data_IF_502441748461
#
_entry.id   IF_502441748461
#
_cell.length_a   1.000
_cell.length_b   1.000
_cell.length_c   1.000
_cell.angle_alpha   90.00
_cell.angle_beta   90.00
_cell.angle_gamma   90.00
#
_symmetry.space_group_name_H-M   'P 1'
#
loop_
_entity.id
_entity.type
_entity.pdbx_description
1 polymer ?
#
# COMPACT_ATOMS: atom_id res chain seq x y z
N UNK A 1 15.26 35.78 -27.54
CA UNK A 1 16.23 35.71 -26.10
C UNK A 1 15.17 35.76 -24.88
N UNK A 2 15.15 34.62 -24.37
CA UNK A 2 14.97 35.01 -22.48
C UNK A 2 14.03 33.68 -22.05
N UNK A 3 15.27 32.63 -21.58
CA UNK A 3 15.55 31.48 -21.09
C UNK A 3 14.83 32.04 -19.46
N UNK A 4 13.84 31.88 -18.94
CA UNK A 4 13.63 31.94 -17.47
C UNK A 4 13.86 30.87 -16.94
N UNK A 5 15.19 30.69 -16.20
CA UNK A 5 15.88 29.70 -15.12
C UNK A 5 15.18 30.09 -14.16
N UNK A 6 14.03 29.05 -13.57
CA UNK A 6 13.97 29.27 -12.29
C UNK A 6 14.83 28.28 -11.25
N UNK A 7 15.20 29.04 -10.05
CA UNK A 7 16.41 28.72 -9.46
C UNK A 7 16.30 27.35 -8.36
N UNK A 8 17.28 26.30 -8.70
CA UNK A 8 17.76 24.96 -8.54
C UNK A 8 17.55 24.86 -6.97
N UNK A 9 17.36 25.63 -6.04
CA UNK A 9 17.66 25.77 -4.88
C UNK A 9 16.62 25.55 -3.74
N UNK A 10 15.47 25.32 -4.14
CA UNK A 10 14.26 24.87 -3.51
C UNK A 10 14.02 23.88 -3.53
N UNK A 11 15.04 22.67 -4.45
CA UNK A 11 14.75 21.25 -4.89
C UNK A 11 15.40 20.39 -3.16
N UNK A 12 16.54 20.98 -2.92
CA UNK A 12 17.73 20.15 -2.17
C UNK A 12 17.12 20.64 -0.47
N UNK A 13 16.37 21.99 -0.54
CA UNK A 13 15.89 22.01 0.92
C UNK A 13 14.79 21.23 1.67
N UNK A 14 13.88 20.95 0.56
CA UNK A 14 12.44 19.74 0.79
C UNK A 14 13.30 18.42 0.72
N UNK A 15 14.37 18.25 -0.36
CA UNK A 15 14.88 16.50 0.01
C UNK A 15 15.45 16.36 1.24
N UNK A 16 16.17 17.10 1.56
CA UNK A 16 16.68 17.15 2.45
C UNK A 16 16.05 17.00 3.83
N UNK A 17 14.81 17.75 3.88
CA UNK A 17 14.19 17.51 4.92
C UNK A 17 13.41 16.42 4.99
N UNK A 18 13.14 16.14 3.38
CA UNK A 18 12.73 14.34 3.78
C UNK A 18 12.78 13.67 4.47
N UNK A 19 14.50 13.19 3.92
CA UNK A 19 15.34 12.28 4.04
C UNK A 19 15.28 12.26 5.51
N UNK A 20 15.27 13.45 6.11
CA UNK A 20 15.55 14.14 7.72
C UNK A 20 14.27 13.51 8.58
N UNK A 21 12.98 13.98 8.11
CA UNK A 21 11.87 13.85 8.33
C UNK A 21 11.71 12.02 8.71
N UNK A 22 11.96 10.99 7.43
CA UNK A 22 12.31 9.83 7.39
C UNK A 22 12.63 9.61 8.30
N UNK A 23 14.08 9.51 8.87
CA UNK A 23 14.52 9.07 10.02
C UNK A 23 13.88 9.11 11.01
N UNK A 24 12.64 10.06 11.66
CA UNK A 24 12.08 9.61 12.66
C UNK A 24 10.88 8.70 12.43
N UNK A 25 10.67 8.36 11.21
CA UNK A 25 9.91 7.45 10.79
C UNK A 25 10.31 5.97 10.66
N UNK A 26 9.55 4.76 10.89
CA UNK A 26 10.28 3.56 10.90
C UNK A 26 9.63 3.11 9.48
N UNK A 27 10.31 3.12 8.36
CA UNK A 27 9.86 3.02 7.24
C UNK A 27 10.01 1.51 6.71
N UNK A 28 9.46 1.33 5.81
CA UNK A 28 10.10 0.00 5.39
C UNK A 28 10.17 0.06 3.62
N UNK A 29 11.47 0.15 3.18
CA UNK A 29 11.62 0.26 1.32
C UNK A 29 11.21 -0.96 0.96
N UNK A 30 10.25 -0.70 0.00
CA UNK A 30 9.48 -1.54 -0.82
C UNK A 30 10.38 -1.82 -2.26
N UNK A 31 11.13 -2.73 -2.88
CA UNK A 31 11.58 -2.62 -4.15
C UNK A 31 10.54 -3.65 -5.09
N UNK A 32 10.90 -2.94 -6.18
CA UNK A 32 9.74 -3.19 -7.30
C UNK A 32 10.38 -3.57 -8.65
N UNK A 33 10.57 -4.76 -8.59
CA UNK A 33 11.98 -5.45 -10.09
C UNK A 33 10.51 -5.15 -11.62
N UNK A 34 11.62 -5.16 -12.86
CA UNK A 34 11.13 -5.06 -13.86
C UNK A 34 10.47 -6.55 -13.85
N UNK A 35 8.61 -6.96 -14.33
CA UNK A 35 8.39 -7.96 -14.55
C UNK A 35 6.86 -8.04 -14.53
N UNK A 36 6.41 -8.92 -15.54
CA UNK A 36 5.17 -8.93 -15.51
C UNK A 36 4.02 -8.46 -14.11
N UNK A 37 4.66 -9.04 -13.15
CA UNK A 37 3.93 -9.02 -11.64
C UNK A 37 5.19 -8.81 -10.28
N UNK A 38 5.31 -7.60 -9.79
CA UNK A 38 5.91 -7.29 -8.98
C UNK A 38 5.99 -6.95 -7.40
N UNK A 39 6.13 -7.82 -6.47
CA UNK A 39 5.54 -7.21 -5.26
C UNK A 39 6.06 -7.76 -3.96
N UNK A 40 5.79 -6.81 -3.05
CA UNK A 40 6.22 -7.15 -1.43
C UNK A 40 4.57 -7.59 -0.52
N UNK A 41 4.90 -8.73 0.54
CA UNK A 41 4.05 -8.93 1.20
C UNK A 41 4.29 -8.75 2.47
N UNK A 42 3.12 -8.98 3.59
CA UNK A 42 3.32 -8.62 4.99
C UNK A 42 2.86 -10.25 5.37
N UNK A 43 4.10 -11.20 6.01
CA UNK A 43 3.38 -12.25 6.54
C UNK A 43 2.82 -12.42 7.25
N UNK A 44 3.65 -11.26 8.45
CA UNK A 44 3.30 -11.17 10.12
C UNK A 44 2.67 -10.02 10.22
N UNK A 45 1.37 -10.12 10.21
CA UNK A 45 -0.12 -9.33 10.62
C UNK A 45 -1.11 -9.94 11.42
N UNK A 46 -1.45 -9.09 12.03
CA UNK A 46 -2.52 -9.56 13.34
C UNK A 46 -3.39 -10.72 12.29
N UNK A 47 -4.05 -11.76 12.62
CA UNK A 47 -4.93 -12.93 11.88
C UNK A 47 -6.29 -12.23 12.02
N UNK A 48 -7.03 -11.73 13.33
CA UNK A 48 -8.18 -11.43 13.50
C UNK A 48 -8.26 -10.54 12.80
N UNK A 49 -9.53 -9.60 11.95
CA UNK A 49 -9.28 -8.02 11.89
C UNK A 49 -10.61 -8.04 12.51
N UNK A 50 -11.35 -9.04 12.87
CA UNK A 50 -12.94 -8.64 13.52
C UNK A 50 -12.73 -7.53 14.49
N UNK A 51 -13.71 -6.41 14.81
CA UNK A 51 -13.89 -5.44 15.71
C UNK A 51 -13.03 -4.24 15.11
N UNK A 52 -12.56 -4.35 13.96
CA UNK A 52 -11.48 -2.92 13.54
C UNK A 52 -12.20 -2.73 12.17
N UNK A 53 -12.10 -1.66 12.10
CA UNK A 53 -13.54 -0.86 10.89
C UNK A 53 -12.22 -0.61 9.56
N UNK A 54 -11.03 -0.08 9.38
CA UNK A 54 -10.29 0.25 8.54
C UNK A 54 -8.99 -0.63 8.66
N UNK A 55 -8.37 -1.39 7.79
CA UNK A 55 -6.76 -1.33 7.22
C UNK A 55 -6.38 0.20 6.78
N UNK A 56 -5.25 1.05 7.77
CA UNK A 56 -4.73 2.03 7.30
C UNK A 56 -3.17 1.70 7.26
N UNK A 57 -2.72 2.23 5.96
CA UNK A 57 -1.40 2.66 5.82
C UNK A 57 -0.39 3.93 4.87
N UNK A 58 0.67 3.98 5.10
CA UNK A 58 0.94 5.62 3.76
C UNK A 58 1.90 5.05 3.20
N UNK A 59 1.70 5.74 1.91
CA UNK A 59 2.63 5.31 0.72
C UNK A 59 3.60 6.67 0.47
N UNK A 60 4.88 6.26 0.54
CA UNK A 60 5.33 7.64 -0.69
C UNK A 60 6.28 7.27 -1.36
N UNK A 61 5.85 7.88 -2.78
CA UNK A 61 6.38 7.36 -3.78
C UNK A 61 7.99 8.68 -3.83
N UNK A 62 9.19 8.11 -3.93
CA UNK A 62 10.06 8.65 -3.90
C UNK A 62 10.63 8.92 -5.59
N UNK A 63 10.15 8.23 -6.53
CA UNK A 63 10.17 8.60 -7.79
C UNK A 63 9.95 9.47 -8.82
N UNK A 64 10.12 9.63 -10.27
CA UNK A 64 9.36 10.72 -10.81
C UNK A 64 8.14 10.38 -11.81
N UNK A 65 7.45 9.52 -11.36
CA UNK A 65 6.26 8.66 -12.27
C UNK A 65 5.36 8.21 -11.06
N UNK A 66 3.99 8.00 -11.23
CA UNK A 66 3.10 7.30 -10.59
C UNK A 66 3.09 6.13 -10.93
N UNK A 67 2.91 5.54 -9.83
CA UNK A 67 2.95 4.19 -9.39
C UNK A 67 1.56 3.54 -9.00
N UNK A 68 0.78 2.79 -9.98
CA UNK A 68 -0.19 1.92 -9.44
C UNK A 68 0.20 1.16 -9.05
N UNK A 69 -0.79 0.63 -7.09
CA UNK A 69 -0.20 -0.09 -6.49
C UNK A 69 -1.57 -1.38 -6.53
N UNK A 70 -1.53 -2.25 -6.68
CA UNK A 70 -2.79 -3.14 -6.26
C UNK A 70 -2.49 -4.01 -5.46
N UNK A 71 -3.45 -3.91 -3.89
CA UNK A 71 -3.35 -4.03 -2.62
C UNK A 71 -4.15 -5.55 -2.69
N UNK A 72 -3.56 -6.38 -2.23
CA UNK A 72 -3.88 -8.00 -2.23
C UNK A 72 -4.36 -8.23 -0.85
N UNK A 73 -5.41 -8.36 -0.89
CA UNK A 73 -5.66 -8.46 1.01
C UNK A 73 -6.30 -10.47 0.81
N UNK A 74 -5.90 -10.98 1.47
CA UNK A 74 -5.85 -12.21 1.71
C UNK A 74 -6.64 -12.70 3.02
N UNK A 75 -7.46 -14.19 3.18
CA UNK A 75 -7.89 -14.94 4.51
C UNK A 75 -7.27 -16.41 4.06
N UNK A 76 -7.66 -16.92 5.08
CA UNK A 76 -6.84 -18.86 5.13
C UNK A 76 -7.45 -19.12 4.42
N UNK A 77 -8.72 -19.12 3.26
CA UNK A 77 -9.89 -19.79 2.74
C UNK A 77 -8.89 -19.26 1.38
N UNK A 78 -8.13 -18.35 1.13
CA UNK A 78 -7.23 -18.01 -0.19
C UNK A 78 -6.30 -19.19 -0.40
N UNK A 79 -7.07 -20.00 -1.71
CA UNK A 79 -5.37 -20.70 -1.74
C UNK A 79 -5.94 -22.84 -1.38
N UNK A 80 -6.98 -22.35 -0.35
CA UNK A 80 -7.23 -23.69 -0.01
C UNK A 80 -7.65 -25.25 -0.96
N UNK A 81 -8.16 -24.79 -2.03
CA UNK A 81 -8.50 -25.59 -3.66
C UNK A 81 -6.93 -25.36 -4.08
N UNK A 82 -6.38 -26.64 -4.78
CA UNK A 82 -5.54 -26.60 -5.52
C UNK A 82 -5.86 -26.01 -7.14
N UNK A 83 -6.19 -24.86 -6.89
CA UNK A 83 -6.88 -24.29 -8.35
C UNK A 83 -6.33 -22.88 -8.16
N UNK A 84 -5.80 -22.44 -9.47
CA UNK A 84 -5.12 -20.62 -8.66
C UNK A 84 -6.02 -19.84 -9.56
N UNK A 85 -7.06 -19.82 -8.32
CA UNK A 85 -8.40 -18.68 -8.32
C UNK A 85 -7.66 -17.31 -7.99
N UNK A 86 -7.00 -16.60 -8.30
CA UNK A 86 -6.82 -15.24 -8.00
C UNK A 86 -7.90 -14.87 -8.09
N UNK A 87 -9.21 -15.57 -8.50
CA UNK A 87 -10.91 -15.10 -8.81
C UNK A 87 -11.17 -14.59 -6.92
N UNK A 88 -10.42 -15.20 -6.15
CA UNK A 88 -11.43 -15.06 -4.63
C UNK A 88 -10.44 -13.63 -3.96
N UNK A 89 -9.55 -13.29 -3.99
CA UNK A 89 -8.33 -11.83 -4.10
C UNK A 89 -9.34 -10.94 -3.44
N UNK A 90 -9.25 -9.94 -2.70
CA UNK A 90 -9.99 -9.01 -2.20
C UNK A 90 -8.52 -7.86 -2.97
N UNK A 91 -9.11 -7.36 -3.71
CA UNK A 91 -7.95 -6.34 -4.82
C UNK A 91 -8.31 -4.88 -4.61
N UNK A 92 -7.32 -3.68 -4.21
CA UNK A 92 -7.75 -2.53 -3.94
C UNK A 92 -6.68 -2.13 -4.24
N UNK A 93 -7.19 -0.83 -5.66
CA UNK A 93 -5.71 -0.07 -6.52
C UNK A 93 -5.91 1.40 -5.67
N UNK A 94 -4.51 1.66 -5.54
CA UNK A 94 -4.08 3.16 -5.49
C UNK A 94 -3.22 3.50 -6.17
N UNK A 95 -3.07 5.11 -6.68
CA UNK A 95 -2.17 5.74 -7.50
C UNK A 95 -1.48 6.57 -6.62
N UNK A 96 -0.41 6.12 -6.40
CA UNK A 96 0.68 6.82 -5.66
C UNK A 96 1.35 7.97 -6.29
N UNK A 97 1.51 9.40 -6.74
CA UNK A 97 1.84 10.42 -6.94
C UNK A 97 3.32 10.58 -6.54
N UNK A 98 4.18 11.40 -7.37
CA UNK A 98 5.55 11.64 -7.05
C UNK A 98 5.83 12.40 -5.98
N UNK A 99 6.39 12.11 -4.91
CA UNK A 99 6.83 13.13 -4.06
C UNK A 99 6.10 13.58 -2.56
N UNK A 100 5.25 13.04 -2.77
CA UNK A 100 3.75 12.96 -1.64
C UNK A 100 3.41 11.66 -0.88
N UNK A 101 3.19 12.26 0.33
CA UNK A 101 2.55 10.78 1.05
C UNK A 101 1.36 10.15 0.50
N UNK A 102 0.53 9.49 0.14
CA UNK A 102 -0.80 8.89 -0.03
C UNK A 102 -1.25 8.26 1.28
N UNK A 103 -1.98 8.83 1.83
CA UNK A 103 -2.85 7.95 3.02
C UNK A 103 -4.00 6.94 2.26
N UNK A 104 -3.62 5.99 2.97
CA UNK A 104 -4.50 4.75 1.97
C UNK A 104 -5.28 4.56 3.57
N UNK A 105 -7.14 3.95 3.07
CA UNK A 105 -7.49 3.44 4.10
C UNK A 105 -8.67 2.84 3.49
N UNK A 106 -8.63 1.60 3.45
CA UNK A 106 -9.50 0.23 3.11
C UNK A 106 -10.68 0.09 3.91
N UNK A 107 -12.03 0.43 4.03
CA UNK A 107 -12.85 -0.11 4.70
C UNK A 107 -13.33 -1.61 4.92
N UNK A 108 -12.86 -2.22 5.65
CA UNK A 108 -13.25 -3.87 6.32
C UNK A 108 -14.46 -4.29 6.03
N UNK A 109 -15.43 -3.22 5.79
CA UNK A 109 -17.04 -4.00 5.16
C UNK A 109 -16.88 -3.97 3.97
N UNK A 110 -16.07 -2.96 3.19
CA UNK A 110 -16.19 -2.86 1.90
C UNK A 110 -14.94 -4.16 0.97
N UNK A 111 -14.13 -4.64 1.79
CA UNK A 111 -13.51 -5.91 1.32
C UNK A 111 -14.40 -7.07 1.86
N UNK A 112 -15.25 -7.12 2.79
CA UNK A 112 -16.57 -7.99 3.06
C UNK A 112 -16.97 -8.50 1.61
N UNK A 113 -17.62 -7.06 1.01
CA UNK A 113 -18.35 -7.22 -0.36
C UNK A 113 -17.52 -7.51 -1.42
N UNK A 114 -16.45 -7.35 -1.29
CA UNK A 114 -15.23 -7.24 -3.03
C UNK A 114 -15.12 -8.59 -3.27
N UNK A 115 -14.74 -9.37 -2.29
CA UNK A 115 -14.41 -10.56 -2.85
C UNK A 115 -15.71 -11.55 -3.27
N UNK A 116 -15.88 -12.46 -4.49
CA UNK A 116 -16.92 -12.68 -5.33
C UNK A 116 -17.03 -13.82 -4.15
N UNK A 117 -18.54 -13.56 -4.34
CA UNK A 117 -19.30 -14.06 -3.44
C UNK A 117 -19.43 -15.12 -1.85
N UNK A 118 -18.37 -15.14 -1.99
CA UNK A 118 -18.01 -15.84 0.04
C UNK A 118 -17.44 -14.93 1.05
N UNK A 119 -17.35 -13.34 0.54
CA UNK A 119 -16.71 -12.64 1.67
C UNK A 119 -15.43 -13.28 1.91
N UNK A 120 -14.52 -12.21 2.85
CA UNK A 120 -13.38 -12.16 3.08
C UNK A 120 -13.78 -12.38 4.49
N UNK A 121 -12.78 -13.59 5.30
CA UNK A 121 -13.02 -14.44 6.54
C UNK A 121 -12.26 -13.65 7.51
N UNK A 122 -12.65 -12.44 8.28
CA UNK A 122 -11.56 -11.31 9.04
C UNK A 122 -11.37 -11.76 10.10
N UNK A 123 -11.70 -13.40 10.63
CA UNK A 123 -11.22 -13.82 12.14
C UNK A 123 -9.75 -14.57 11.57
N UNK A 124 -9.30 -14.95 10.22
CA UNK A 124 -8.66 -15.66 9.67
C UNK A 124 -7.38 -15.11 8.58
N UNK A 125 -7.36 -13.67 8.73
CA UNK A 125 -6.22 -13.28 7.56
C UNK A 125 -5.00 -14.08 7.62
N UNK A 126 -4.94 -13.80 6.43
CA UNK A 126 -3.14 -14.38 6.07
C UNK A 126 -2.51 -13.57 5.67
N UNK A 127 -2.46 -12.56 5.55
CA UNK A 127 -1.65 -11.09 4.76
C UNK A 127 -2.36 -10.29 4.08
N UNK A 128 -1.26 -9.26 3.82
CA UNK A 128 -1.68 -7.99 2.89
C UNK A 128 -0.18 -8.12 1.88
N UNK A 129 -0.63 -7.81 0.40
CA UNK A 129 0.75 -7.49 0.02
C UNK A 129 -0.17 -6.44 -1.42
N UNK A 130 1.54 -5.80 -1.65
CA UNK A 130 1.48 -4.79 -2.54
C UNK A 130 1.95 -5.05 -3.82
N UNK A 131 1.21 -4.91 -4.71
CA UNK A 131 1.96 -5.80 -5.90
C UNK A 131 1.95 -4.05 -7.44
N UNK A 132 2.43 -4.72 -8.40
CA UNK A 132 2.53 -3.65 -9.22
C UNK A 132 2.57 -4.10 -10.65
N UNK A 133 1.73 -3.74 -11.70
CA UNK A 133 1.41 -4.84 -12.63
C UNK A 133 2.93 -4.74 -13.89
N UNK A 134 3.65 -5.13 -14.83
CA UNK A 134 3.63 -4.94 -16.01
C UNK A 134 4.81 -3.88 -15.54
N UNK A 135 5.97 -3.89 -14.74
CA UNK A 135 7.20 -2.59 -14.52
C UNK A 135 8.10 -3.18 -15.50
N UNK A 136 8.64 -1.91 -15.91
CA UNK A 136 9.51 -2.47 -17.22
C UNK A 136 11.05 -1.61 -16.65
N UNK A 137 11.08 -0.60 -15.25
CA UNK A 137 12.02 -0.06 -14.33
C UNK A 137 11.99 -0.67 -13.35
N UNK A 138 13.04 -0.81 -12.17
CA UNK A 138 13.12 -0.93 -11.45
C UNK A 138 12.30 0.13 -10.67
N UNK A 139 11.43 0.10 -9.60
CA UNK A 139 10.57 1.46 -8.59
C UNK A 139 11.03 1.10 -7.03
N UNK A 140 10.58 2.19 -6.02
CA UNK A 140 10.76 1.48 -5.05
C UNK A 140 9.60 2.76 -4.00
N UNK A 141 8.70 2.14 -3.02
CA UNK A 141 7.87 2.87 -2.49
C UNK A 141 8.39 2.81 -1.28
N UNK A 142 8.27 3.43 -0.20
CA UNK A 142 8.51 3.70 1.10
C UNK A 142 6.82 3.41 1.78
N UNK A 143 6.93 1.97 2.44
CA UNK A 143 5.59 2.17 3.56
C UNK A 143 5.61 2.65 4.60
N UNK A 144 4.74 3.04 5.33
CA UNK A 144 4.72 3.54 6.84
C UNK A 144 3.40 3.12 7.31
N UNK A 145 3.92 2.94 8.73
CA UNK A 145 2.93 2.84 9.69
C UNK A 145 1.18 1.52 9.18
N UNK A 146 1.62 0.42 9.06
CA UNK A 146 0.21 0.10 9.01
C UNK A 146 -0.52 -0.88 9.97
N UNK A 147 -1.55 -0.45 10.43
CA UNK A 147 -2.74 -0.79 11.02
C UNK A 147 -4.00 -0.79 11.06
N UNK A 148 -4.69 -1.38 12.02
CA UNK A 148 -6.07 -1.94 12.13
C UNK A 148 -6.26 -1.23 12.73
N UNK A 149 -7.63 -0.27 12.73
CA UNK A 149 -8.49 0.78 13.34
C UNK A 149 -9.52 0.46 13.63
N UNK A 150 -10.10 0.78 14.69
CA UNK A 150 -11.23 0.75 14.60
C UNK A 150 -12.02 2.38 14.21
N UNK A 151 -13.40 2.21 14.73
CA UNK A 151 -13.95 3.48 14.20
C UNK A 151 -13.54 4.40 15.44
N UNK A 152 -13.27 5.67 14.93
CA UNK A 152 -12.70 7.29 15.80
C UNK A 152 -13.67 6.37 16.82
N UNK A 153 -13.19 6.42 18.05
CA UNK A 153 -14.23 6.93 18.94
C UNK A 153 -14.30 7.92 19.58
N UNK A 154 -15.05 8.82 19.11
CA UNK A 154 -15.45 10.30 19.48
C UNK A 154 -15.07 10.16 20.91
N UNK A 155 -13.82 11.05 20.89
CA UNK A 155 -13.75 11.26 22.42
C UNK A 155 -14.85 12.61 22.78
N UNK A 156 -15.72 11.88 23.68
CA UNK A 156 -16.55 12.98 23.99
C UNK A 156 -15.98 13.47 25.21
#
# INVERSE_FOLDING_TARGET
ALFSLCPPVVWFATMKQIVNDMKRWRLLSAYFYPGPWSGVRLEYFPKDWRGYKYLKFYLFNPGNKTISIEILIQDALNGQKGDKRFNDLCAWNVSVYPGSWTAVQVPLEEIHNIANSRGVDLARMTGIGFYVDNITELRSLYLDTVSLEKADMQIR
#
